data_IF_447746505197
#
_entry.id   IF_447746505197
#
_cell.length_a   1.000
_cell.length_b   1.000
_cell.length_c   1.000
_cell.angle_alpha   90.00
_cell.angle_beta   90.00
_cell.angle_gamma   90.00
#
_symmetry.space_group_name_H-M   'P 1'
#
loop_
_entity.id
_entity.type
_entity.pdbx_description
1 polymer ?
#
# COMPACT_ATOMS: atom_id res chain seq x y z
N UNK A 1 1.16 -14.39 16.63
CA UNK A 1 2.46 -13.75 15.56
C UNK A 1 3.09 -12.44 16.51
N UNK A 2 3.78 -12.20 16.78
CA UNK A 2 4.60 -11.27 17.21
C UNK A 2 5.43 -10.17 16.62
N UNK A 3 5.37 -9.00 16.18
CA UNK A 3 5.64 -7.85 15.35
C UNK A 3 7.09 -7.33 16.61
N UNK A 4 8.07 -6.69 15.75
CA UNK A 4 9.05 -6.01 16.31
C UNK A 4 8.53 -4.36 15.76
N UNK A 5 8.83 -3.80 16.21
CA UNK A 5 8.75 -2.43 16.38
C UNK A 5 9.77 -1.81 15.51
N UNK A 6 9.41 -0.99 14.52
CA UNK A 6 10.54 0.06 13.27
C UNK A 6 9.74 1.11 13.14
N UNK A 7 10.51 1.82 12.49
CA UNK A 7 9.88 3.12 11.92
C UNK A 7 10.60 3.12 10.76
N UNK A 8 10.22 2.96 9.58
CA UNK A 8 10.65 2.81 7.93
C UNK A 8 10.79 4.24 7.16
N UNK A 9 12.14 4.34 7.06
CA UNK A 9 12.36 5.97 5.68
C UNK A 9 12.13 5.37 4.56
N UNK A 10 10.53 6.05 4.30
CA UNK A 10 10.02 5.83 2.74
C UNK A 10 10.43 7.10 2.27
N UNK A 11 11.15 8.21 2.41
CA UNK A 11 11.66 9.07 1.49
C UNK A 11 11.97 8.25 0.15
N UNK A 12 11.38 8.96 -0.96
CA UNK A 12 12.05 8.49 -1.98
C UNK A 12 12.08 7.15 -2.54
N UNK A 13 10.86 5.83 -1.49
CA UNK A 13 11.08 5.02 -1.67
C UNK A 13 9.89 4.74 -2.57
N UNK A 14 9.40 3.55 -3.57
CA UNK A 14 8.50 3.25 -3.95
C UNK A 14 7.61 2.55 -3.21
N UNK A 15 6.11 2.41 -3.35
CA UNK A 15 5.17 2.11 -1.97
C UNK A 15 4.02 2.03 -3.28
N UNK A 16 3.49 0.69 -3.07
CA UNK A 16 2.44 0.20 -3.96
C UNK A 16 0.89 -0.30 -2.95
N UNK A 17 -0.03 0.57 -3.67
CA UNK A 17 -1.13 -0.10 -3.01
C UNK A 17 -2.37 -0.56 -3.99
N UNK A 18 -2.12 -1.63 -3.78
CA UNK A 18 -3.72 -2.61 -4.67
C UNK A 18 -4.94 -2.24 -3.44
N UNK A 19 -5.96 -1.75 -4.70
CA UNK A 19 -7.33 -1.52 -3.97
C UNK A 19 -7.16 0.47 -3.91
N UNK A 20 -8.38 0.40 -4.64
CA UNK A 20 -8.74 2.06 -4.76
C UNK A 20 -9.87 2.85 -3.36
N UNK A 21 -10.14 2.25 -2.84
CA UNK A 21 -11.32 2.31 -2.20
C UNK A 21 -10.66 2.96 -0.79
N UNK A 22 -11.89 3.52 -0.29
CA UNK A 22 -11.66 4.41 1.48
C UNK A 22 -10.11 4.24 2.37
N UNK A 23 -9.95 3.01 2.15
CA UNK A 23 -8.52 1.99 3.37
C UNK A 23 -7.60 2.49 2.52
N UNK A 24 -7.45 1.98 0.81
CA UNK A 24 -6.66 2.74 -0.02
C UNK A 24 -6.14 3.89 0.17
N UNK A 25 -7.21 4.76 0.48
CA UNK A 25 -7.01 6.45 0.10
C UNK A 25 -6.21 6.57 1.12
N UNK A 26 -6.67 6.31 2.76
CA UNK A 26 -5.89 6.47 3.92
C UNK A 26 -4.76 6.88 4.09
N UNK A 27 -3.87 5.27 3.85
CA UNK A 27 -3.35 4.45 3.28
C UNK A 27 -2.43 5.34 2.63
N UNK A 28 -2.70 5.75 1.03
CA UNK A 28 -1.60 6.57 0.32
C UNK A 28 -1.51 8.07 0.76
N UNK A 29 -2.36 8.27 2.07
CA UNK A 29 -2.15 9.92 2.06
C UNK A 29 -0.61 9.49 3.42
N UNK A 30 -0.44 8.31 4.30
CA UNK A 30 -0.05 8.10 4.78
C UNK A 30 1.09 7.84 4.27
N UNK A 31 1.30 7.24 3.43
CA UNK A 31 3.21 7.20 2.62
C UNK A 31 3.31 8.32 2.10
N UNK A 32 2.40 8.63 1.61
CA UNK A 32 2.75 10.29 0.65
C UNK A 32 3.43 11.60 2.30
N UNK A 33 2.93 11.81 2.99
CA UNK A 33 3.39 12.36 4.29
C UNK A 33 4.75 11.78 4.51
N UNK A 34 4.82 10.84 4.27
CA UNK A 34 5.90 9.93 4.59
C UNK A 34 7.55 10.02 3.85
N UNK A 35 6.87 10.43 2.28
CA UNK A 35 7.66 10.68 1.49
C UNK A 35 7.80 9.93 0.38
N UNK A 36 6.63 9.00 0.48
CA UNK A 36 7.30 7.79 -1.04
C UNK A 36 6.49 8.29 -2.09
N UNK A 37 7.11 7.24 -3.14
CA UNK A 37 6.38 7.85 -4.29
C UNK A 37 5.45 6.59 -4.51
N UNK A 38 4.14 6.87 -4.61
CA UNK A 38 2.94 5.94 -4.38
C UNK A 38 2.64 5.60 -6.15
N UNK A 39 2.09 4.00 -5.98
CA UNK A 39 1.50 3.89 -7.41
C UNK A 39 0.05 3.04 -6.82
N UNK A 40 -0.41 3.15 -7.34
CA UNK A 40 -2.22 2.65 -6.69
C UNK A 40 -2.38 2.09 -8.21
N UNK A 41 -3.12 0.73 -7.55
CA UNK A 41 -3.31 -0.37 -8.61
C UNK A 41 -4.80 -0.81 -8.29
N UNK A 42 -6.05 -0.41 -9.29
CA UNK A 42 -7.12 -0.26 -8.75
C UNK A 42 -8.05 0.23 -10.11
N UNK A 43 -9.32 -1.45 -10.49
CA UNK A 43 -9.93 -0.94 -12.02
C UNK A 43 -10.86 0.55 -11.24
N UNK A 44 -10.99 0.66 -10.01
CA UNK A 44 -12.06 1.88 -9.38
C UNK A 44 -11.33 2.16 -8.84
N UNK A 45 -11.31 3.37 -8.48
CA UNK A 45 -11.06 4.55 -7.39
C UNK A 45 -12.30 5.36 -6.57
N UNK A 46 -11.72 5.93 -5.31
CA UNK A 46 -12.15 7.19 -4.93
C UNK A 46 -12.09 8.05 -5.43
N UNK A 47 -12.89 9.77 -5.64
CA UNK A 47 -12.88 10.45 -5.70
C UNK A 47 -11.25 11.49 -5.71
N UNK A 48 -10.89 10.90 -4.17
CA UNK A 48 -9.66 11.61 -3.70
C UNK A 48 -8.22 11.28 -4.25
N UNK A 49 -8.27 9.55 -4.79
CA UNK A 49 -7.04 9.08 -5.55
C UNK A 49 -7.21 9.74 -6.60
N UNK A 50 -8.39 9.92 -7.44
CA UNK A 50 -8.25 9.97 -8.71
C UNK A 50 -7.81 11.83 -9.06
N UNK A 51 -8.24 12.53 -8.04
CA UNK A 51 -7.68 13.99 -8.06
C UNK A 51 -6.30 14.12 -7.48
N UNK A 52 -5.71 13.07 -6.43
CA UNK A 52 -4.38 12.77 -6.25
C UNK A 52 -3.68 12.53 -7.55
N UNK A 53 -4.20 11.46 -8.56
CA UNK A 53 -3.43 11.31 -9.77
C UNK A 53 -3.49 12.12 -10.48
N UNK A 54 -4.20 13.12 -11.29
CA UNK A 54 -4.33 14.32 -12.11
C UNK A 54 -3.30 15.25 -11.38
N UNK A 55 -3.44 15.57 -10.22
CA UNK A 55 -2.46 16.32 -9.68
C UNK A 55 -1.41 15.81 -9.79
N UNK A 56 -0.79 14.57 -10.21
CA UNK A 56 0.70 14.12 -10.19
C UNK A 56 1.14 13.61 -8.99
N UNK A 57 0.03 13.84 -7.96
CA UNK A 57 0.72 13.51 -6.33
C UNK A 57 0.79 11.48 -6.34
N UNK A 58 0.28 10.75 -7.44
CA UNK A 58 0.61 9.27 -7.17
C UNK A 58 0.50 8.68 -8.70
N UNK A 59 1.00 7.49 -8.94
CA UNK A 59 0.87 6.92 -10.14
C UNK A 59 -0.48 6.02 -10.21
N UNK A 60 -1.61 6.36 -10.70
CA UNK A 60 -2.61 5.54 -11.06
C UNK A 60 -2.49 4.40 -12.38
N UNK A 61 -3.10 3.06 -11.90
CA UNK A 61 -3.25 2.19 -12.75
C UNK A 61 -4.77 1.49 -12.85
N UNK A 62 -5.03 2.12 -13.56
CA UNK A 62 -6.84 1.58 -13.37
C UNK A 62 -7.02 -0.02 -14.03
N UNK A 63 -6.81 -0.42 -13.44
CA UNK A 63 -6.70 -2.00 -13.95
C UNK A 63 -6.95 -3.31 -12.55
N UNK A 64 -7.36 -4.56 -12.93
CA UNK A 64 -6.99 -5.24 -11.84
C UNK A 64 -5.36 -5.45 -11.93
N UNK A 65 -4.75 -5.79 -10.57
CA UNK A 65 -3.76 -6.50 -10.04
C UNK A 65 -3.40 -7.74 -11.23
N UNK A 66 -2.19 -7.80 -11.28
CA UNK A 66 -1.46 -8.74 -12.15
C UNK A 66 0.12 -9.07 -11.37
N UNK A 67 0.61 -10.26 -11.52
CA UNK A 67 1.75 -10.83 -10.95
C UNK A 67 2.48 -9.22 -11.47
N UNK A 68 3.45 -8.91 -10.71
CA UNK A 68 4.95 -8.14 -10.79
C UNK A 68 4.65 -6.96 -10.48
N UNK A 69 3.51 -6.17 -10.41
CA UNK A 69 2.91 -4.47 -9.75
C UNK A 69 3.62 -4.76 -8.68
N UNK A 70 4.22 -5.92 -7.87
CA UNK A 70 4.77 -5.39 -6.80
C UNK A 70 6.69 -5.30 -6.77
N UNK A 71 7.31 -5.67 -8.24
CA UNK A 71 8.37 -5.21 -8.60
C UNK A 71 8.92 -3.99 -8.52
N UNK A 72 10.23 -4.06 -7.64
CA UNK A 72 10.85 -2.59 -6.85
C UNK A 72 10.32 -1.95 -6.47
N UNK A 73 9.09 -2.29 -5.35
CA UNK A 73 8.23 -1.96 -4.67
C UNK A 73 9.13 -1.88 -3.28
N UNK A 74 9.11 -1.14 -2.14
CA UNK A 74 10.43 -1.21 -1.03
C UNK A 74 9.07 -1.53 0.20
N UNK A 75 7.27 -1.15 -0.28
CA UNK A 75 6.61 -2.15 0.52
C UNK A 75 5.09 -1.78 -0.48
N UNK A 76 4.75 -2.33 0.26
CA UNK A 76 3.08 -2.74 -0.42
C UNK A 76 2.08 -2.65 0.78
N UNK A 77 0.88 -2.60 0.17
CA UNK A 77 -0.23 -2.42 1.20
C UNK A 77 -1.04 -3.72 -0.01
N UNK A 78 -1.84 -4.25 0.76
CA UNK A 78 -3.06 -5.11 0.01
C UNK A 78 -4.55 -4.22 0.44
N UNK A 79 -5.64 -3.62 0.05
CA UNK A 79 -6.51 -2.77 0.29
C UNK A 79 -7.86 -3.24 -0.65
N UNK A 80 -8.15 -4.28 -0.71
CA UNK A 80 -9.06 -4.83 -0.97
C UNK A 80 -9.71 -5.78 -1.06
N UNK A 81 -11.28 -5.91 -1.22
CA UNK A 81 -12.57 -6.56 -0.76
C UNK A 81 -12.42 -8.06 -1.47
N UNK A 82 -11.05 -8.27 -2.40
CA UNK A 82 -11.00 -9.54 -2.98
C UNK A 82 -9.81 -10.39 -2.05
N UNK A 83 -10.42 -11.41 -1.28
CA UNK A 83 -9.40 -12.69 -0.68
C UNK A 83 -8.94 -13.05 -2.12
N UNK A 84 -9.02 -13.64 -2.98
CA UNK A 84 -7.95 -13.83 -4.20
C UNK A 84 -7.10 -13.37 -4.69
N UNK A 85 -7.61 -11.95 -4.50
CA UNK A 85 -6.66 -10.78 -5.07
C UNK A 85 -5.34 -10.76 -3.92
N UNK A 86 -5.64 -10.73 -2.66
CA UNK A 86 -5.00 -10.30 -1.71
C UNK A 86 -3.66 -11.72 -1.30
N UNK A 87 -4.73 -12.82 -1.43
CA UNK A 87 -3.60 -13.67 -1.44
C UNK A 87 -2.23 -13.81 -2.62
N UNK A 88 -2.65 -13.66 -3.96
CA UNK A 88 -1.78 -13.32 -4.83
C UNK A 88 -1.05 -12.07 -4.91
N UNK A 89 -1.03 -11.26 -3.97
CA UNK A 89 -0.17 -10.03 -3.65
C UNK A 89 0.61 -10.08 -2.36
N UNK A 90 0.44 -10.99 -1.54
CA UNK A 90 1.03 -11.96 -0.52
C UNK A 90 2.10 -12.73 -0.90
N UNK A 91 1.38 -13.86 -1.99
CA UNK A 91 2.63 -14.58 -2.48
C UNK A 91 3.13 -13.89 -3.26
N UNK A 92 3.02 -12.82 -3.83
CA UNK A 92 4.51 -12.16 -4.52
C UNK A 92 4.86 -11.43 -4.01
N UNK A 93 4.76 -10.69 -2.54
CA UNK A 93 5.63 -9.68 -1.75
C UNK A 93 6.31 -10.79 -0.47
N UNK A 94 5.78 -11.76 -0.93
CA UNK A 94 7.08 -12.75 0.04
C UNK A 94 7.81 -13.37 -1.02
N UNK A 95 7.94 -13.94 -2.10
CA UNK A 95 8.90 -14.24 -2.83
C UNK A 95 9.68 -13.01 -3.54
N UNK A 96 9.44 -11.95 -3.47
CA UNK A 96 10.12 -10.52 -3.52
C UNK A 96 10.52 -9.95 -2.76
N UNK A 97 10.60 -10.18 -1.80
CA UNK A 97 11.17 -9.57 -0.13
C UNK A 97 10.41 -8.17 -0.02
N UNK A 98 9.23 -8.24 -0.28
CA UNK A 98 8.26 -7.07 -0.27
C UNK A 98 7.56 -6.80 1.58
N UNK A 99 8.20 -6.06 2.29
CA UNK A 99 7.28 -6.49 3.29
C UNK A 99 5.72 -5.62 2.76
N UNK A 100 4.54 -6.36 3.40
CA UNK A 100 3.13 -6.15 3.13
C UNK A 100 2.21 -5.94 4.27
N UNK A 101 1.74 -4.99 4.10
CA UNK A 101 0.31 -4.82 5.35
C UNK A 101 -0.70 -4.98 4.45
N UNK A 102 -1.42 -6.51 4.44
CA UNK A 102 -2.55 -6.76 4.24
C UNK A 102 -4.11 -6.59 5.02
N UNK A 103 -4.67 -5.27 4.69
CA UNK A 103 -6.15 -5.14 5.13
C UNK A 103 -6.58 -5.62 6.44
N UNK A 104 -7.07 -5.78 7.47
CA UNK A 104 -8.03 -7.14 7.70
C UNK A 104 -7.65 -8.17 7.97
N UNK A 105 -6.45 -8.30 7.46
CA UNK A 105 -5.81 -9.84 7.43
C UNK A 105 -4.29 -10.15 7.82
N UNK A 106 -4.32 -9.75 9.37
CA UNK A 106 -2.75 -9.95 9.65
C UNK A 106 -2.20 -11.42 9.60
N UNK A 107 -2.95 -12.48 9.28
CA UNK A 107 -2.06 -13.79 9.44
C UNK A 107 -1.31 -13.34 7.76
N UNK A 108 -1.61 -12.73 6.75
CA UNK A 108 -1.00 -12.27 5.43
C UNK A 108 -0.09 -10.73 5.65
N UNK A 109 -0.07 -10.52 6.75
CA UNK A 109 1.41 -9.46 6.72
C UNK A 109 2.56 -9.85 7.27
N UNK A 110 3.28 -9.01 6.20
CA UNK A 110 5.18 -8.98 6.97
C UNK A 110 5.25 -7.50 7.72
N UNK A 111 4.21 -6.92 8.01
CA UNK A 111 4.37 -5.74 8.88
C UNK A 111 2.67 -5.50 9.17
N UNK A 112 2.71 -4.48 10.48
CA UNK A 112 1.49 -3.60 10.76
C UNK A 112 1.73 -2.28 10.91
N UNK A 113 0.69 -1.76 10.21
CA UNK A 113 0.45 0.33 10.67
C UNK A 113 -0.20 0.17 11.59
N UNK A 114 0.22 0.68 12.89
CA UNK A 114 -0.28 1.10 13.69
C UNK A 114 -0.92 2.34 14.19
N UNK A 115 -2.28 2.32 14.64
CA UNK A 115 -2.20 3.70 15.17
C UNK A 115 -1.47 4.75 15.65
N UNK A 116 -1.17 6.43 14.75
CA UNK A 116 0.07 7.13 14.83
C UNK A 116 -0.58 8.44 15.16
N UNK A 117 -0.43 8.59 16.66
CA UNK A 117 -0.52 10.29 17.53
C UNK A 117 0.96 10.81 17.24
N UNK A 118 0.97 12.18 16.93
CA UNK A 118 1.81 12.88 16.64
C UNK A 118 1.36 13.97 17.68
N UNK A 119 2.56 14.30 19.09
CA UNK A 119 2.74 15.12 19.91
C UNK A 119 3.80 15.98 20.03
N UNK A 120 3.75 17.53 19.40
CA UNK A 120 4.84 18.65 18.88
C UNK A 120 4.89 17.91 17.63
N UNK A 121 6.29 18.83 17.18
CA UNK A 121 7.42 19.01 16.07
C UNK A 121 8.73 17.95 16.77
#
# INVERSE_FOLDING_TARGET
MTFYPVFLNLRGRRAVVIGGGAVAEQKVRGLLAAGAHVTVVSPETTVGLSTLAAENGIELRRRPYRAGDLAGAWVAIAATDYRTVNASVWAEAERAGVPLNAVDDVEHCSFIAPAIHREGD
#
